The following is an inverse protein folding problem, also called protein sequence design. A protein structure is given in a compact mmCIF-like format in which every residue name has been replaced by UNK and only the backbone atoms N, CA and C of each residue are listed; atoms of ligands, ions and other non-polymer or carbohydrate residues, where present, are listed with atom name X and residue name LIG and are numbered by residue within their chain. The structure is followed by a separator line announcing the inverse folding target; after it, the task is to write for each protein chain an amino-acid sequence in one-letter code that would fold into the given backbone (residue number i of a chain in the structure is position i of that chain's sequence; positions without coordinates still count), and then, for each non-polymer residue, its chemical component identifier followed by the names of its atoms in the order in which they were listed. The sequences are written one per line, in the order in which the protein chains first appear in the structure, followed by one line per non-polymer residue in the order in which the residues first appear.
data_IF_815975527414
#
_entry.id   IF_815975527414
#
_cell.length_a   1.000
_cell.length_b   1.000
_cell.length_c   1.000
_cell.angle_alpha   90.00
_cell.angle_beta   90.00
_cell.angle_gamma   90.00
#
_symmetry.space_group_name_H-M   'P 1'
#
loop_
_entity.id
_entity.type
_entity.pdbx_description
1 polymer ?
#
# COMPACT_ATOMS: atom_id res chain seq x y z
N UNK A 1 -8.26 -2.30 16.63
CA UNK A 1 -9.15 -1.24 15.91
C UNK A 1 -7.71 -1.50 14.77
N UNK A 2 -6.54 -1.11 15.55
CA UNK A 2 -5.02 -1.39 14.59
C UNK A 2 -5.36 -2.28 13.63
N UNK A 3 -5.53 -3.38 13.47
CA UNK A 3 -5.48 -4.52 12.95
C UNK A 3 -6.22 -4.13 12.17
N UNK A 4 -7.34 -3.97 11.99
CA UNK A 4 -8.80 -3.54 10.60
C UNK A 4 -7.50 -2.75 9.87
N UNK A 5 -7.05 -1.30 10.06
CA UNK A 5 -6.37 -0.83 8.97
C UNK A 5 -5.20 -1.14 8.59
N UNK A 6 -4.47 -2.25 9.41
CA UNK A 6 -3.38 -2.85 8.78
C UNK A 6 -3.90 -4.03 8.02
N UNK A 7 -4.63 -4.99 8.05
CA UNK A 7 -5.43 -5.43 7.03
C UNK A 7 -5.99 -4.54 5.43
N UNK A 8 -6.59 -3.56 5.83
CA UNK A 8 -7.06 -2.60 4.78
C UNK A 8 -5.24 -1.98 4.06
N UNK A 9 -4.67 -1.98 4.85
CA UNK A 9 -3.25 -1.09 4.12
C UNK A 9 -2.60 -2.35 3.56
N UNK A 10 -2.49 -3.43 3.53
CA UNK A 10 -2.03 -5.29 3.29
C UNK A 10 -2.88 -5.12 2.21
N UNK A 11 -4.50 -5.14 2.22
CA UNK A 11 -5.29 -5.30 0.90
C UNK A 11 -4.90 -4.20 -0.33
N UNK A 12 -5.07 -3.38 -0.24
CA UNK A 12 -4.52 -2.22 -1.04
C UNK A 12 -3.33 -2.30 -1.58
N UNK A 13 -2.06 -2.93 -0.96
CA UNK A 13 -1.31 -3.14 -1.57
C UNK A 13 -0.99 -4.06 -2.62
N UNK A 14 -2.17 -5.39 -1.95
CA UNK A 14 -2.22 -6.61 -3.38
C UNK A 14 -3.12 -6.12 -3.97
N UNK A 15 -3.25 -5.04 -4.20
CA UNK A 15 -4.52 -4.65 -5.17
C UNK A 15 -4.14 -3.58 -5.80
N UNK A 16 -2.96 -3.25 -6.26
CA UNK A 16 -2.02 -2.19 -6.88
C UNK A 16 -1.49 -3.32 -7.81
N UNK A 17 -1.47 -4.34 -7.64
CA UNK A 17 -0.62 -6.04 -8.75
C UNK A 17 -2.00 -6.18 -9.22
N UNK A 18 -3.30 -6.30 -9.11
CA UNK A 18 -4.62 -6.65 -9.73
C UNK A 18 -4.46 -6.22 -11.33
N UNK A 19 -4.69 -7.07 -11.96
CA UNK A 19 -5.14 -7.19 -13.77
C UNK A 19 -6.14 -6.22 -13.69
N UNK A 20 -7.45 -6.40 -12.86
CA UNK A 20 -8.41 -5.56 -13.36
C UNK A 20 -8.50 -4.29 -12.67
N UNK A 21 -8.31 -3.25 -13.97
CA UNK A 21 -8.18 -1.76 -13.43
C UNK A 21 -8.88 -1.02 -12.28
N UNK A 22 -10.51 -1.30 -12.03
CA UNK A 22 -10.82 -0.70 -11.17
C UNK A 22 -10.55 -1.34 -9.67
N UNK A 23 -9.89 -2.10 -9.93
CA UNK A 23 -9.02 -2.60 -8.36
C UNK A 23 -7.90 -1.66 -7.95
N UNK A 24 -7.12 -2.05 -8.94
CA UNK A 24 -5.80 -1.00 -9.03
C UNK A 24 -6.19 0.45 -9.02
N UNK A 25 -7.03 1.04 -9.52
CA UNK A 25 -7.47 2.46 -9.22
C UNK A 25 -8.08 2.53 -7.96
N UNK A 26 -9.04 1.70 -7.18
CA UNK A 26 -9.67 1.96 -5.91
C UNK A 26 -8.52 1.62 -4.95
N UNK A 27 -7.01 1.30 -5.33
CA UNK A 27 -5.73 1.07 -4.40
C UNK A 27 -4.52 2.32 -4.34
N UNK A 28 -4.89 2.89 -5.32
CA UNK A 28 -4.16 4.07 -6.27
C UNK A 28 -5.13 5.15 -5.19
N UNK A 29 -6.04 5.43 -5.61
CA UNK A 29 -7.12 6.16 -4.74
C UNK A 29 -6.66 5.94 -3.26
N UNK A 30 -6.89 5.31 -2.78
CA UNK A 30 -7.29 5.08 -1.24
C UNK A 30 -5.48 5.70 -0.58
N UNK A 31 -4.69 5.64 -1.23
CA UNK A 31 -2.86 5.54 -0.97
C UNK A 31 -2.75 7.00 -1.14
N UNK A 32 -3.39 8.04 -2.43
CA UNK A 32 -3.63 9.33 -2.50
C UNK A 32 -4.61 9.98 -1.28
N UNK A 33 -4.97 9.11 -0.68
CA UNK A 33 -5.66 10.01 0.26
C UNK A 33 -5.77 10.09 1.48
N UNK A 34 -6.37 11.04 2.15
CA UNK A 34 -6.28 11.96 3.60
C UNK A 34 -6.44 10.93 4.68
N UNK A 35 -7.15 9.50 3.85
CA UNK A 35 -7.14 8.61 5.08
C UNK A 35 -5.97 7.92 5.37
N UNK A 36 -5.27 7.47 4.29
CA UNK A 36 -4.11 6.67 4.41
C UNK A 36 -3.00 7.50 5.08
N UNK A 37 -2.98 8.98 5.08
CA UNK A 37 -1.98 9.55 6.26
C UNK A 37 -2.74 9.63 7.55
N UNK A 38 -4.40 10.07 7.80
CA UNK A 38 -4.59 9.87 9.02
C UNK A 38 -4.44 8.64 9.40
N UNK A 39 -4.50 7.51 8.83
CA UNK A 39 -4.01 6.33 9.45
C UNK A 39 -2.72 5.65 9.92
N UNK A 40 -1.87 6.23 9.13
CA UNK A 40 -0.44 6.51 9.22
C UNK A 40 -0.27 7.11 10.70
N UNK A 41 -0.13 8.61 10.75
CA UNK A 41 0.12 8.84 11.50
C UNK A 41 -0.73 8.90 13.25
N UNK A 42 -2.27 8.32 12.85
CA UNK A 42 -2.66 7.75 13.94
C UNK A 42 -2.18 6.42 14.47
N UNK A 43 -1.59 5.53 13.76
CA UNK A 43 -1.34 4.38 14.67
C UNK A 43 0.77 4.33 14.42
N UNK A 44 1.18 5.65 14.25
CA UNK A 44 3.06 5.75 13.51
C UNK A 44 3.66 5.12 13.12
N UNK A 45 3.31 4.66 11.86
CA UNK A 45 3.27 3.98 10.43
C UNK A 45 4.10 5.21 10.12
N UNK A 46 5.02 4.92 9.58
CA UNK A 46 6.22 5.01 8.45
C UNK A 46 5.54 5.82 6.94
N UNK A 47 4.75 6.67 7.56
CA UNK A 47 4.06 7.38 5.83
C UNK A 47 4.44 7.58 4.77
N UNK A 48 5.45 8.24 4.97
CA UNK A 48 6.16 8.95 3.48
C UNK A 48 7.23 7.98 3.24
N UNK A 49 7.92 7.24 3.69
CA UNK A 49 8.75 6.10 3.10
C UNK A 49 7.98 4.89 2.35
N UNK A 50 6.08 4.84 3.20
CA UNK A 50 5.51 3.67 2.48
C UNK A 50 4.82 4.22 1.37
N UNK A 51 4.64 5.57 1.46
CA UNK A 51 3.88 6.54 0.51
C UNK A 51 5.03 6.41 -1.00
N UNK A 52 6.48 6.48 -0.38
CA UNK A 52 7.63 7.00 -1.46
C UNK A 52 7.14 5.57 -2.49
N UNK A 53 6.95 4.40 -1.39
CA UNK A 53 7.52 2.68 -2.03
C UNK A 53 5.99 2.56 -2.66
N UNK A 54 5.22 3.06 -2.70
CA UNK A 54 3.75 2.85 -3.35
C UNK A 54 3.71 3.39 -4.41
N UNK A 55 4.51 5.09 -4.62
CA UNK A 55 4.71 5.70 -5.82
C UNK A 55 5.50 4.68 -6.65
N UNK A 56 6.68 4.45 -6.51
CA UNK A 56 7.49 3.60 -7.43
C UNK A 56 6.44 2.11 -7.94
N UNK A 57 5.60 1.34 -7.03
CA UNK A 57 5.31 0.68 -7.49
C UNK A 57 4.06 0.63 -8.80
N UNK A 58 3.34 2.22 -8.40
CA UNK A 58 2.61 2.60 -9.22
C UNK A 58 3.27 3.00 -10.25
N UNK A 59 4.82 3.68 -10.61
CA UNK A 59 5.10 3.61 -12.10
C UNK A 59 5.82 2.34 -12.60
N UNK A 60 5.52 1.28 -12.01
CA UNK A 60 6.45 0.32 -12.73
C UNK A 60 5.63 -0.71 -13.23
N UNK A 61 5.89 -1.56 -14.13
CA UNK A 61 5.06 -2.81 -14.43
C UNK A 61 5.95 -4.60 -14.45
N UNK A 62 4.74 -5.35 -15.24
CA UNK A 62 5.36 -6.58 -15.09
C UNK A 62 5.93 -7.34 -13.58
N UNK A 63 7.18 -8.29 -13.84
CA UNK A 63 8.10 -8.56 -13.33
C UNK A 63 8.57 -7.52 -11.63
N UNK A 64 9.03 -6.40 -11.95
CA UNK A 64 9.33 -5.59 -11.25
C UNK A 64 8.47 -4.67 -9.94
N UNK A 65 7.44 -4.83 -10.55
CA UNK A 65 6.27 -4.22 -9.70
C UNK A 65 5.95 -5.27 -9.10
N UNK A 66 5.45 -6.43 -9.22
CA UNK A 66 5.20 -7.61 -8.65
C UNK A 66 6.19 -7.77 -7.37
N UNK A 67 7.85 -7.42 -7.46
CA UNK A 67 8.85 -7.72 -6.68
C UNK A 67 8.67 -6.90 -5.43
N UNK A 68 8.29 -5.57 -5.95
CA UNK A 68 8.44 -4.39 -5.28
C UNK A 68 7.02 -4.70 -4.52
N UNK A 69 5.83 -4.77 -4.63
CA UNK A 69 4.85 -5.06 -3.94
C UNK A 69 5.18 -6.42 -3.17
N UNK A 70 5.96 -7.62 -3.39
CA UNK A 70 6.06 -8.51 -2.40
C UNK A 70 7.44 -7.67 -1.25
N UNK A 71 8.03 -6.67 -1.54
CA UNK A 71 8.66 -6.04 -0.36
C UNK A 71 8.06 -5.45 0.50
N UNK A 72 7.54 -4.65 -0.17
CA UNK A 72 6.38 -3.82 0.63
C UNK A 72 5.53 -4.41 1.49
N UNK A 73 4.91 -5.62 1.12
CA UNK A 73 3.98 -6.50 2.03
C UNK A 73 4.75 -7.47 3.29
N UNK A 74 5.84 -7.24 2.96
CA UNK A 74 6.66 -8.17 4.17
C UNK A 74 6.99 -6.80 5.18
N UNK A 75 7.36 -5.71 4.69
CA UNK A 75 7.83 -4.78 5.39
C UNK A 75 6.50 -4.17 6.50
N UNK A 76 5.46 -4.04 5.55
CA UNK A 76 4.55 -3.96 6.38
C UNK A 76 4.11 -4.85 7.26
N UNK A 77 4.33 -6.05 7.44
CA UNK A 77 3.99 -7.36 8.49
C UNK A 77 4.99 -7.34 9.41
N UNK A 78 5.99 -6.50 9.25
CA UNK A 78 6.76 -6.58 10.35
C UNK A 78 5.81 -5.20 11.74
N UNK A 79 5.37 -4.95 11.06
CA UNK A 79 4.57 -3.72 12.30
C UNK A 79 3.28 -4.40 12.80
N UNK A 80 3.08 -5.34 13.07
CA UNK A 80 1.93 -6.33 13.93
C UNK A 80 3.22 -7.15 14.85
#
# INVERSE_FOLDING_TARGET
MIEMYFAMIKRSIKDLGHSKYVIRFGAEEFFASDTFECVCKKNAFPYEHWLEKIKQIIKERGIRKKKLIIELLKEVKDYL
#
